data_IF_649454330320
#
_entry.id   IF_649454330320
#
_cell.length_a   1.000
_cell.length_b   1.000
_cell.length_c   1.000
_cell.angle_alpha   90.00
_cell.angle_beta   90.00
_cell.angle_gamma   90.00
#
_symmetry.space_group_name_H-M   'P 1'
#
loop_
_entity.id
_entity.type
_entity.pdbx_description
1 polymer ?
#
# COMPACT_ATOMS: atom_id res chain seq x y z
N UNK A 1 11.99 -16.86 1.89
CA UNK A 1 12.71 -15.99 2.18
C UNK A 1 11.79 -14.95 3.57
N UNK A 2 12.40 -14.48 4.69
CA UNK A 2 11.61 -13.81 5.72
C UNK A 2 11.81 -12.83 5.67
N UNK A 3 10.88 -11.51 5.55
CA UNK A 3 11.30 -10.16 5.86
C UNK A 3 10.02 -9.68 6.33
N UNK A 4 9.94 -8.73 8.05
CA UNK A 4 9.41 -8.48 9.00
C UNK A 4 8.70 -9.79 9.21
N UNK A 5 8.47 -11.05 9.32
CA UNK A 5 7.61 -12.16 9.15
C UNK A 5 6.60 -12.59 10.53
N UNK A 6 6.83 -11.26 11.18
CA UNK A 6 6.39 -11.91 12.62
C UNK A 6 5.27 -10.40 12.68
N UNK A 7 4.05 -10.92 12.37
CA UNK A 7 2.49 -10.18 12.61
C UNK A 7 2.57 -9.23 13.89
N UNK A 8 3.24 -10.01 14.82
CA UNK A 8 2.59 -9.58 16.30
C UNK A 8 3.81 -8.52 16.26
N UNK A 9 4.53 -7.84 15.81
CA UNK A 9 5.66 -6.96 16.23
C UNK A 9 5.36 -5.44 15.36
N UNK A 10 5.00 -4.64 15.54
CA UNK A 10 5.11 -3.25 15.01
C UNK A 10 6.59 -2.96 14.12
N UNK A 11 6.62 -2.39 12.60
CA UNK A 11 7.22 -2.68 11.73
C UNK A 11 7.33 -0.96 11.46
N UNK A 12 8.63 -0.72 11.71
CA UNK A 12 8.55 1.23 10.39
C UNK A 12 9.78 0.95 10.13
N UNK A 13 9.42 1.61 8.95
CA UNK A 13 10.44 1.41 7.68
C UNK A 13 10.37 2.96 7.02
N UNK A 14 11.26 3.59 6.99
CA UNK A 14 11.78 4.26 6.25
C UNK A 14 12.03 4.56 4.56
N UNK A 15 11.33 4.33 3.72
CA UNK A 15 11.92 3.64 2.20
C UNK A 15 12.63 4.70 1.62
N UNK A 16 13.09 5.74 2.17
CA UNK A 16 13.85 6.46 1.22
C UNK A 16 15.39 6.40 1.65
N UNK A 17 15.75 5.35 3.01
CA UNK A 17 16.63 5.07 3.19
C UNK A 17 17.30 3.78 3.04
N UNK A 18 16.02 2.78 2.28
CA UNK A 18 16.13 1.49 1.73
C UNK A 18 16.85 1.67 0.33
N UNK A 19 18.07 1.39 0.22
CA UNK A 19 18.75 0.28 -1.52
C UNK A 19 17.75 -0.26 -2.25
N UNK A 20 17.43 0.04 -3.49
CA UNK A 20 16.71 -0.71 -4.38
C UNK A 20 17.42 -2.12 -4.41
N UNK A 21 16.98 -3.02 -4.39
CA UNK A 21 17.26 -4.61 -4.37
C UNK A 21 17.08 -5.02 -6.33
N UNK A 22 17.89 -5.39 -7.06
CA UNK A 22 17.50 -6.03 -8.45
C UNK A 22 16.65 -7.12 -8.03
N UNK A 23 15.61 -7.39 -9.18
CA UNK A 23 14.71 -9.03 -8.97
C UNK A 23 15.39 -9.62 -9.70
N UNK A 24 15.60 -10.88 -9.77
CA UNK A 24 15.78 -11.74 -10.96
C UNK A 24 15.14 -11.69 -12.50
N UNK A 25 13.88 -10.40 -12.73
CA UNK A 25 13.41 -10.31 -14.05
C UNK A 25 14.44 -8.90 -14.30
N UNK A 26 14.60 -8.51 -15.58
CA UNK A 26 15.60 -7.48 -15.71
C UNK A 26 14.15 -6.34 -15.74
N UNK A 27 15.60 -5.13 -15.73
CA UNK A 27 14.22 -3.94 -15.48
C UNK A 27 13.10 -3.88 -13.89
N UNK A 28 13.47 -4.59 -13.09
CA UNK A 28 12.70 -4.86 -12.07
C UNK A 28 13.19 -4.52 -11.00
N UNK A 29 13.49 -3.21 -10.06
CA UNK A 29 14.17 -3.15 -9.02
C UNK A 29 13.10 -3.50 -7.62
N UNK A 30 13.40 -3.64 -6.37
CA UNK A 30 12.49 -4.13 -5.49
C UNK A 30 13.18 -3.38 -3.87
N UNK A 31 12.11 -2.59 -3.46
CA UNK A 31 12.54 -2.78 -1.85
C UNK A 31 11.98 -2.92 -0.73
N UNK A 32 11.70 -4.51 0.04
CA UNK A 32 11.20 -5.35 0.09
C UNK A 32 10.56 -4.88 1.72
N UNK A 33 8.79 -4.76 1.94
CA UNK A 33 9.09 -4.27 3.11
C UNK A 33 8.33 -5.13 4.21
N UNK A 34 7.99 -6.32 4.23
CA UNK A 34 7.56 -7.50 4.49
C UNK A 34 7.85 -8.39 3.15
N UNK A 35 7.99 -9.85 3.89
CA UNK A 35 7.83 -11.33 2.93
C UNK A 35 7.77 -12.37 3.65
N UNK A 36 7.05 -13.58 3.11
CA UNK A 36 6.98 -14.96 2.89
C UNK A 36 7.03 -15.61 2.23
N UNK A 37 8.03 -16.03 1.86
CA UNK A 37 7.77 -17.20 0.43
C UNK A 37 9.10 -16.71 -0.48
N UNK A 38 9.09 -17.10 -1.44
CA UNK A 38 10.72 -17.12 -2.02
C UNK A 38 9.78 -16.46 -3.49
N UNK A 39 10.04 -16.61 -4.62
CA UNK A 39 9.67 -15.94 -5.80
C UNK A 39 8.01 -15.56 -5.78
N UNK A 40 7.02 -16.78 -5.37
CA UNK A 40 5.53 -16.66 -4.83
C UNK A 40 5.66 -16.47 -3.61
N UNK A 41 4.97 -15.34 -3.21
CA UNK A 41 5.11 -15.06 -1.96
C UNK A 41 3.89 -13.58 -1.55
N UNK A 42 3.36 -13.74 0.03
CA UNK A 42 2.99 -12.87 0.40
C UNK A 42 4.03 -11.55 0.64
N UNK A 43 3.67 -10.69 0.23
CA UNK A 43 4.70 -9.60 0.04
C UNK A 43 3.99 -8.06 0.09
N UNK A 44 4.93 -7.63 0.62
CA UNK A 44 4.34 -5.87 0.32
C UNK A 44 5.92 -5.24 0.02
N UNK A 45 5.85 -4.54 -1.17
CA UNK A 45 7.13 -4.01 -1.30
C UNK A 45 7.19 -2.54 -2.08
N UNK A 46 8.17 -1.78 -2.53
CA UNK A 46 8.16 -0.86 -3.32
C UNK A 46 8.80 -1.35 -4.59
N UNK A 47 7.96 -1.44 -6.01
CA UNK A 47 8.60 -1.85 -6.79
C UNK A 47 9.18 -0.99 -7.83
N UNK A 48 10.13 -0.82 -8.41
CA UNK A 48 10.43 0.26 -9.67
C UNK A 48 10.77 -0.49 -11.05
N UNK A 49 9.73 0.17 -12.18
CA UNK A 49 10.01 -0.61 -13.65
C UNK A 49 10.49 0.43 -14.10
N UNK A 50 11.67 -0.47 -14.97
CA UNK A 50 12.77 0.50 -16.08
C UNK A 50 11.88 1.22 -17.21
N UNK A 51 12.41 2.81 -17.76
CA UNK A 51 11.27 3.12 -18.82
C UNK A 51 11.29 1.94 -20.00
N UNK A 52 9.49 2.08 -20.72
CA UNK A 52 9.55 0.80 -21.91
C UNK A 52 9.68 -0.38 -21.61
N UNK A 53 10.01 -0.95 -20.15
CA UNK A 53 9.86 -2.33 -19.99
C UNK A 53 8.88 -3.43 -20.17
N UNK A 54 8.90 -4.55 -20.31
CA UNK A 54 7.90 -5.14 -21.14
C UNK A 54 8.09 -6.26 -20.13
N UNK A 55 6.78 -6.93 -19.30
CA UNK A 55 6.71 -8.56 -18.89
C UNK A 55 6.19 -9.68 -19.40
N UNK A 56 6.36 -10.73 -18.73
CA UNK A 56 5.67 -11.83 -19.40
C UNK A 56 4.27 -12.14 -18.65
N UNK A 57 3.12 -12.34 -19.47
CA UNK A 57 2.29 -12.66 -19.04
C UNK A 57 2.15 -13.57 -17.71
N UNK A 58 1.42 -13.27 -16.43
CA UNK A 58 1.59 -14.34 -15.60
C UNK A 58 0.35 -13.60 -14.63
N UNK A 59 -0.05 -15.03 -13.79
CA UNK A 59 -1.64 -14.92 -12.97
C UNK A 59 -0.99 -14.57 -11.61
N UNK A 60 -1.95 -13.89 -11.39
CA UNK A 60 -1.84 -13.93 -9.26
C UNK A 60 -2.55 -14.78 -8.59
N UNK A 61 -1.72 -15.55 -8.19
CA UNK A 61 -2.66 -16.74 -7.48
C UNK A 61 -2.61 -16.45 -6.17
N UNK A 62 -2.42 -15.71 -5.38
CA UNK A 62 -2.92 -14.59 -4.28
C UNK A 62 -3.49 -13.47 -4.15
N UNK A 63 -3.96 -12.86 -5.26
CA UNK A 63 -4.31 -11.35 -5.86
C UNK A 63 -3.32 -10.33 -5.92
N UNK A 64 -3.06 -9.58 -6.14
CA UNK A 64 -2.35 -8.32 -6.34
C UNK A 64 -2.84 -6.90 -6.12
N UNK A 65 -2.90 -6.21 -5.22
CA UNK A 65 -3.34 -4.75 -5.71
C UNK A 65 -2.02 -4.04 -5.23
N UNK A 66 -2.07 -2.80 -6.04
CA UNK A 66 -1.00 -1.68 -5.84
C UNK A 66 -1.57 -0.38 -6.07
N UNK A 67 -0.93 0.63 -5.48
CA UNK A 67 -0.94 2.21 -5.89
C UNK A 67 0.32 2.51 -6.47
N UNK A 68 -0.06 3.20 -7.75
CA UNK A 68 0.90 3.83 -8.63
C UNK A 68 1.61 4.91 -8.27
N UNK A 69 2.84 5.02 -7.69
CA UNK A 69 3.28 6.10 -7.46
C UNK A 69 4.43 7.31 -7.91
N UNK A 70 5.34 6.54 -8.77
CA UNK A 70 5.84 7.82 -10.17
C UNK A 70 5.12 6.70 -11.43
N UNK A 71 5.20 7.64 -12.17
CA UNK A 71 5.34 6.96 -13.59
C UNK A 71 3.54 6.59 -14.02
N UNK A 72 3.72 5.07 -14.82
CA UNK A 72 2.67 4.71 -15.87
C UNK A 72 3.02 3.25 -15.83
N UNK A 73 2.20 2.55 -15.31
CA UNK A 73 2.09 1.23 -15.31
C UNK A 73 1.16 0.72 -15.80
N UNK A 74 1.01 -0.44 -17.10
CA UNK A 74 -0.09 -0.20 -18.17
C UNK A 74 -0.17 -1.74 -18.30
N UNK A 75 -1.45 -2.42 -18.62
CA UNK A 75 -1.44 -3.51 -19.36
C UNK A 75 -2.72 -3.56 -20.37
N UNK A 76 -2.97 -4.62 -20.84
CA UNK A 76 -3.55 -4.34 -22.29
C UNK A 76 -5.47 -3.79 -21.61
N UNK A 77 -5.74 -3.87 -20.57
CA UNK A 77 -7.08 -3.51 -19.96
C UNK A 77 -6.61 -2.13 -19.60
N UNK A 78 -5.69 -1.30 -19.73
CA UNK A 78 -5.89 0.21 -19.65
C UNK A 78 -4.25 0.13 -19.09
N UNK A 79 -4.08 2.15 -19.13
CA UNK A 79 -3.44 2.75 -18.60
C UNK A 79 -3.20 3.26 -17.24
N UNK A 80 -2.29 3.07 -16.00
CA UNK A 80 -2.37 3.43 -14.92
C UNK A 80 -1.04 4.48 -14.21
N UNK A 81 -1.53 5.95 -14.49
CA UNK A 81 -0.50 6.63 -13.99
C UNK A 81 -0.49 6.72 -12.87
N UNK A 82 0.45 7.58 -12.42
CA UNK A 82 0.85 8.27 -10.91
C UNK A 82 -0.38 8.66 -10.23
N UNK A 83 -0.86 7.48 -8.92
CA UNK A 83 -2.13 8.08 -8.15
C UNK A 83 -3.44 7.17 -8.70
N UNK A 84 -3.28 6.00 -9.73
CA UNK A 84 -3.92 4.77 -10.19
C UNK A 84 -3.48 3.94 -9.00
N UNK A 85 -4.35 3.51 -8.10
CA UNK A 85 -5.53 2.25 -7.07
C UNK A 85 -5.61 1.07 -8.37
N UNK A 86 -5.31 -0.16 -8.63
CA UNK A 86 -5.52 -1.13 -8.43
C UNK A 86 -5.49 -2.60 -8.12
N UNK A 87 -6.58 -3.45 -8.48
CA UNK A 87 -7.25 -4.29 -7.69
C UNK A 87 -7.23 -5.90 -8.76
N UNK A 88 -6.45 -6.76 -8.43
CA UNK A 88 -6.36 -7.94 -9.46
C UNK A 88 -6.55 -8.78 -8.73
N UNK A 89 -8.06 -9.21 -8.40
CA UNK A 89 -8.32 -10.73 -7.83
C UNK A 89 -7.65 -11.75 -8.33
N UNK A 90 -7.91 -12.80 -6.84
CA UNK A 90 -7.46 -14.07 -6.98
C UNK A 90 -7.87 -14.90 -8.53
N UNK A 91 -6.40 -15.35 -9.18
CA UNK A 91 -6.95 -15.95 -10.73
C UNK A 91 -6.90 -14.72 -11.85
N UNK A 92 -6.54 -13.20 -11.67
CA UNK A 92 -6.71 -12.87 -12.46
C UNK A 92 -5.26 -12.87 -13.52
N UNK A 93 -4.69 -12.33 -14.89
CA UNK A 93 -3.53 -12.44 -15.62
C UNK A 93 -3.53 -11.22 -16.14
N UNK A 94 -2.43 -10.96 -16.38
CA UNK A 94 -1.78 -9.40 -17.31
C UNK A 94 -0.69 -9.78 -18.06
N UNK A 95 -0.20 -9.13 -18.85
CA UNK A 95 1.28 -9.11 -19.03
C UNK A 95 1.47 -7.24 -18.81
N UNK A 96 1.93 -6.70 -18.25
CA UNK A 96 2.25 -5.66 -17.73
C UNK A 96 3.55 -5.06 -18.79
N UNK A 97 3.29 -3.75 -18.88
CA UNK A 97 4.42 -2.93 -18.97
C UNK A 97 4.86 -1.52 -18.51
N UNK A 98 5.89 -0.95 -18.37
CA UNK A 98 6.17 0.47 -18.21
C UNK A 98 6.06 1.36 -18.78
N UNK A 99 5.55 2.63 -18.92
CA UNK A 99 5.48 3.84 -19.66
C UNK A 99 7.12 4.39 -20.09
N UNK A 100 7.26 5.60 -20.59
CA UNK A 100 8.13 6.46 -21.02
C UNK A 100 9.14 6.47 -19.67
N UNK A 101 8.31 6.79 -18.76
CA UNK A 101 9.32 7.42 -17.54
C UNK A 101 9.74 6.03 -16.09
N UNK A 102 9.15 4.80 -16.91
CA UNK A 102 8.84 3.83 -15.66
C UNK A 102 8.00 4.00 -15.33
N UNK A 103 7.84 2.81 -14.18
CA UNK A 103 7.05 2.98 -13.13
C UNK A 103 7.75 3.16 -11.28
N UNK A 104 6.42 3.34 -10.32
CA UNK A 104 7.15 3.15 -9.50
C UNK A 104 5.71 2.62 -8.69
N UNK A 105 5.74 1.45 -8.19
CA UNK A 105 4.55 1.09 -7.73
C UNK A 105 4.48 0.74 -5.85
N UNK A 106 3.69 0.98 -5.33
CA UNK A 106 3.15 0.38 -3.93
C UNK A 106 2.51 -0.92 -4.13
N UNK A 107 3.09 -2.22 -3.98
CA UNK A 107 1.91 -3.48 -4.30
C UNK A 107 2.02 -4.65 -3.29
N UNK A 108 0.94 -5.54 -3.03
CA UNK A 108 0.94 -6.30 -1.76
C UNK A 108 0.66 -7.32 -2.72
N UNK A 109 0.73 -8.74 -2.97
CA UNK A 109 1.34 -9.42 -3.50
C UNK A 109 0.85 -11.13 -2.54
N UNK A 110 -0.53 -11.73 -2.71
CA UNK A 110 -0.66 -13.31 -2.08
C UNK A 110 -1.40 -12.75 -0.45
N UNK A 111 -2.59 -11.27 -0.50
CA UNK A 111 -2.86 -11.30 0.27
C UNK A 111 -4.17 -10.81 0.42
N UNK A 112 -5.02 -11.49 -0.89
CA UNK A 112 -6.43 -11.25 -0.87
C UNK A 112 -7.12 -12.54 0.17
N UNK A 113 -8.48 -12.23 0.55
CA UNK A 113 -9.81 -13.32 0.93
C UNK A 113 -9.65 -14.23 -0.18
N UNK A 114 -10.30 -15.39 -0.74
CA UNK A 114 -10.23 -16.06 -1.99
C UNK A 114 -11.87 -15.59 -2.31
N UNK A 115 -12.63 -14.97 -1.24
CA UNK A 115 -14.13 -14.50 -1.83
C UNK A 115 -13.88 -13.25 -2.30
N UNK A 116 -12.91 -12.68 -2.22
CA UNK A 116 -13.12 -11.14 -2.99
C UNK A 116 -12.46 -11.24 -4.03
N UNK A 117 -13.55 -11.40 -4.67
CA UNK A 117 -13.43 -11.37 -6.49
C UNK A 117 -13.67 -9.53 -7.27
N UNK A 118 -13.25 -8.94 -6.58
CA UNK A 118 -13.64 -7.47 -6.51
C UNK A 118 -12.07 -7.10 -7.11
N UNK A 119 -12.60 -6.73 -8.89
CA UNK A 119 -11.40 -5.91 -9.63
C UNK A 119 -12.09 -4.71 -9.85
N UNK A 120 -10.87 -3.88 -9.41
CA UNK A 120 -10.92 -2.43 -9.18
C UNK A 120 -9.70 -1.47 -9.87
N UNK A 121 -10.15 -0.81 -10.29
CA UNK A 121 -9.13 0.47 -11.01
C UNK A 121 -9.95 1.98 -10.49
N UNK A 122 -9.09 2.61 -10.02
CA UNK A 122 -9.67 3.94 -9.00
C UNK A 122 -8.56 5.05 -9.44
N UNK A 123 -8.71 6.19 -10.16
CA UNK A 123 -7.44 7.36 -10.66
C UNK A 123 -8.37 8.20 -9.40
N UNK A 124 -7.50 8.35 -8.25
CA UNK A 124 -7.32 8.84 -6.84
C UNK A 124 -7.48 10.00 -7.24
N UNK A 125 -7.16 10.78 -8.22
CA UNK A 125 -7.00 12.41 -8.61
C UNK A 125 -8.47 12.40 -9.05
N UNK A 126 -9.07 11.79 -9.49
CA UNK A 126 -10.60 12.19 -9.93
C UNK A 126 -11.68 11.38 -9.15
N UNK A 127 -11.51 10.94 -7.73
CA UNK A 127 -11.76 10.32 -7.39
C UNK A 127 -12.83 11.84 -6.04
N UNK A 128 -13.95 11.89 -5.43
CA UNK A 128 -14.36 12.26 -4.41
C UNK A 128 -13.79 12.70 -2.95
N UNK A 129 -13.54 13.40 -1.86
CA UNK A 129 -13.20 13.29 -0.71
C UNK A 129 -14.26 13.13 0.14
N UNK A 130 -14.48 12.29 1.43
CA UNK A 130 -15.30 12.15 1.88
C UNK A 130 -15.21 13.30 3.39
N UNK A 131 -15.98 13.66 3.95
CA UNK A 131 -15.56 13.92 5.34
C UNK A 131 -15.36 12.95 6.55
N UNK A 132 -13.93 13.14 7.34
CA UNK A 132 -13.62 12.04 8.09
C UNK A 132 -14.23 12.13 9.56
N UNK A 133 -13.86 11.35 10.48
CA UNK A 133 -14.77 11.19 12.03
C UNK A 133 -14.02 12.69 13.06
N UNK A 134 -13.16 13.44 12.28
CA UNK A 134 -12.94 14.58 12.83
C UNK A 134 -12.49 15.72 12.36
N UNK A 135 -12.49 16.93 12.49
CA UNK A 135 -12.61 17.97 11.60
C UNK A 135 -11.03 18.56 11.37
N UNK A 136 -10.40 18.45 9.70
CA UNK A 136 -9.09 18.27 9.54
C UNK A 136 -8.68 16.70 8.57
N UNK A 137 -9.83 15.95 8.74
CA UNK A 137 -9.38 14.87 7.93
C UNK A 137 -10.60 14.73 6.63
N UNK A 138 -10.05 13.90 5.87
CA UNK A 138 -10.75 13.29 5.06
C UNK A 138 -10.20 12.23 4.24
N UNK A 139 -11.38 11.22 4.04
CA UNK A 139 -11.34 10.30 3.45
C UNK A 139 -11.64 9.68 2.17
N UNK A 140 -11.10 8.50 1.24
CA UNK A 140 -10.96 8.33 0.01
C UNK A 140 -11.18 7.05 -0.11
N UNK A 141 -12.36 6.43 -0.04
CA UNK A 141 -12.37 5.03 0.07
C UNK A 141 -12.02 4.09 -1.01
N UNK A 142 -11.00 2.60 -1.01
CA UNK A 142 -10.77 2.45 -2.19
C UNK A 142 -11.44 0.86 -2.52
N UNK A 143 -11.41 0.34 -1.28
CA UNK A 143 -11.80 -0.96 -1.57
C UNK A 143 -12.52 -1.40 0.25
N UNK A 144 -13.47 -2.17 0.13
CA UNK A 144 -13.78 -2.73 1.31
C UNK A 144 -14.29 -4.16 1.41
N UNK A 145 -13.70 -5.22 2.02
CA UNK A 145 -13.99 -6.76 2.08
C UNK A 145 -13.95 -7.68 3.61
N UNK A 146 -15.48 -7.37 4.06
CA UNK A 146 -15.50 -8.13 5.63
C UNK A 146 -14.69 -6.99 7.04
N UNK A 147 -13.64 -7.38 7.09
CA UNK A 147 -13.14 -6.44 8.14
C UNK A 147 -11.89 -5.55 7.65
N UNK A 148 -11.54 -5.90 6.12
CA UNK A 148 -10.82 -4.97 5.20
C UNK A 148 -10.94 -4.44 4.92
N UNK A 149 -10.14 -2.85 5.39
CA UNK A 149 -10.48 -1.53 4.47
C UNK A 149 -9.09 -0.73 3.90
N UNK A 150 -9.34 -0.47 2.79
CA UNK A 150 -8.03 0.37 2.33
C UNK A 150 -8.78 1.89 1.81
N UNK A 151 -7.82 2.61 2.00
CA UNK A 151 -8.33 4.15 1.74
C UNK A 151 -7.04 5.03 1.77
N UNK A 152 -7.42 6.10 1.17
CA UNK A 152 -6.37 7.21 1.01
C UNK A 152 -6.86 8.49 2.39
N UNK A 153 -6.28 8.68 2.76
CA UNK A 153 -6.66 9.36 4.26
C UNK A 153 -6.31 10.81 4.25
N UNK A 154 -6.07 12.08 3.75
CA UNK A 154 -5.80 13.33 4.06
C UNK A 154 -5.63 14.42 5.66
N UNK A 155 -4.78 14.32 6.03
CA UNK A 155 -4.84 15.08 7.18
C UNK A 155 -4.56 17.00 6.74
N UNK A 156 -5.78 17.50 7.82
CA UNK A 156 -5.30 18.57 7.58
C UNK A 156 -3.79 19.11 8.47
N UNK A 157 -3.07 19.87 8.50
CA UNK A 157 -2.04 21.12 9.26
C UNK A 157 -2.98 20.32 10.78
N UNK A 158 -2.02 20.18 11.81
CA UNK A 158 -2.13 20.37 13.03
C UNK A 158 -3.96 19.49 13.38
N UNK A 159 -4.17 18.41 12.72
CA UNK A 159 -5.32 17.46 12.59
C UNK A 159 -4.67 16.46 13.98
N UNK A 160 -5.76 16.55 15.14
CA UNK A 160 -5.58 14.93 16.05
C UNK A 160 -6.75 14.16 16.00
N UNK A 161 -6.39 12.98 15.96
CA UNK A 161 -7.18 12.17 15.80
C UNK A 161 -7.42 11.39 17.34
N UNK A 162 -8.90 11.09 17.71
CA UNK A 162 -9.00 10.15 18.91
C UNK A 162 -8.02 8.69 19.15
N UNK A 163 -7.72 8.97 20.41
CA UNK A 163 -7.15 7.20 21.05
C UNK A 163 -8.44 5.70 20.21
N UNK A 164 -7.59 5.39 19.26
CA UNK A 164 -7.94 4.10 18.95
C UNK A 164 -7.65 2.66 18.43
N UNK A 165 -8.24 1.74 18.57
CA UNK A 165 -7.80 0.40 18.20
C UNK A 165 -7.67 -0.32 17.12
N UNK A 166 -7.05 -0.95 16.53
CA UNK A 166 -7.03 -1.46 15.43
C UNK A 166 -7.48 -3.02 15.10
N UNK A 167 -8.63 -3.66 14.90
CA UNK A 167 -9.06 -4.67 14.68
C UNK A 167 -8.69 -5.76 13.79
N UNK A 168 -7.89 -6.48 13.84
CA UNK A 168 -7.18 -6.92 12.24
C UNK A 168 -5.83 -6.21 12.10
N UNK A 169 -5.28 -5.25 12.68
CA UNK A 169 -4.02 -4.41 12.28
C UNK A 169 -4.15 -3.40 11.34
N UNK A 170 -3.18 -2.66 11.39
CA UNK A 170 -2.90 -1.54 10.12
C UNK A 170 -2.01 -1.51 9.61
N UNK A 171 -1.67 -1.02 8.11
CA UNK A 171 -0.47 -0.79 7.72
C UNK A 171 -0.66 0.76 6.94
N UNK A 172 0.18 1.77 6.83
CA UNK A 172 0.09 2.82 6.30
C UNK A 172 1.50 2.81 5.72
N UNK A 173 1.20 4.01 4.22
CA UNK A 173 2.64 4.26 3.36
C UNK A 173 1.91 5.84 3.39
N UNK A 174 2.84 6.72 4.33
CA UNK A 174 3.41 8.27 4.13
C UNK A 174 3.67 8.82 2.61
N UNK A 175 2.25 8.93 1.70
CA UNK A 175 2.88 9.58 0.84
C UNK A 175 2.91 11.28 0.56
N UNK A 176 2.83 11.84 1.23
CA UNK A 176 2.66 13.52 1.82
C UNK A 176 3.11 13.86 2.93
N UNK A 177 3.85 14.66 3.29
CA UNK A 177 3.97 15.58 4.73
C UNK A 177 4.59 14.57 5.74
N UNK A 178 3.79 14.78 6.83
CA UNK A 178 4.46 13.86 8.05
C UNK A 178 3.45 13.66 8.80
N UNK A 179 2.89 12.38 8.92
CA UNK A 179 2.10 11.57 9.59
C UNK A 179 2.95 11.30 11.39
N UNK A 180 2.31 11.59 12.24
CA UNK A 180 2.77 11.16 13.67
C UNK A 180 2.33 10.47 14.48
N UNK A 181 2.13 9.65 15.59
CA UNK A 181 1.59 9.04 16.88
C UNK A 181 2.26 9.39 18.11
N UNK A 182 2.15 9.15 19.34
CA UNK A 182 2.89 9.19 20.61
C UNK A 182 4.46 8.10 20.63
N UNK A 183 4.24 7.63 19.43
CA UNK A 183 5.00 6.25 19.18
C UNK A 183 6.46 7.37 18.20
N UNK A 184 6.41 7.80 17.52
CA UNK A 184 7.25 8.75 16.04
C UNK A 184 6.35 9.49 15.45
N UNK A 185 7.83 9.91 14.34
CA UNK A 185 7.20 10.78 13.14
C UNK A 185 7.79 10.46 11.99
N UNK A 186 7.11 10.24 11.31
CA UNK A 186 6.75 9.59 10.15
C UNK A 186 6.49 10.22 8.94
N UNK A 187 7.83 10.84 8.26
CA UNK A 187 7.91 11.53 6.79
C UNK A 187 7.26 11.00 5.88
N UNK A 188 7.32 11.19 4.68
CA UNK A 188 7.12 10.90 3.42
C UNK A 188 7.75 9.66 3.25
N UNK A 189 7.11 8.73 2.56
CA UNK A 189 8.06 7.34 2.43
C UNK A 189 8.32 6.51 3.53
N UNK A 190 7.59 6.86 4.49
CA UNK A 190 7.54 6.16 5.62
C UNK A 190 6.58 5.06 6.00
N UNK A 191 6.89 3.52 5.82
CA UNK A 191 6.08 2.16 6.15
C UNK A 191 5.87 1.90 7.32
N UNK A 192 4.92 1.94 7.84
CA UNK A 192 4.73 1.24 8.98
C UNK A 192 3.18 -0.01 8.79
N UNK A 193 3.29 -0.92 9.87
CA UNK A 193 2.72 -2.45 10.17
C UNK A 193 2.62 -2.08 11.54
N UNK A 194 1.32 -2.25 12.00
CA UNK A 194 0.94 -2.42 13.21
C UNK A 194 0.19 -3.66 13.70
N UNK A 195 0.30 -4.31 14.43
CA UNK A 195 -0.20 -5.71 15.08
C UNK A 195 -1.73 -5.66 15.16
N UNK A 196 -2.17 -7.02 15.11
CA UNK A 196 -3.71 -6.82 15.58
C UNK A 196 -3.81 -6.29 17.16
N UNK A 197 -4.76 -5.31 17.51
CA UNK A 197 -5.12 -4.76 18.76
C UNK A 197 -4.11 -3.56 18.94
N UNK A 198 -3.16 -3.43 18.45
CA UNK A 198 -2.30 -2.18 17.93
C UNK A 198 -3.36 -0.51 18.91
N UNK A 199 -2.80 -0.11 19.57
CA UNK A 199 -3.37 1.21 19.74
C UNK A 199 -2.61 2.46 19.48
N UNK A 200 -3.44 3.64 18.87
CA UNK A 200 -2.52 4.95 19.10
C UNK A 200 -3.30 5.86 18.71
N UNK A 201 -2.80 7.21 18.97
CA UNK A 201 -3.30 8.76 18.81
C UNK A 201 -3.17 9.28 17.83
N UNK A 202 -3.27 9.59 16.23
CA UNK A 202 -2.34 9.47 15.25
C UNK A 202 -2.31 11.01 15.25
N UNK A 203 -1.20 12.04 14.91
CA UNK A 203 -1.70 13.50 14.45
C UNK A 203 -0.96 14.03 13.40
N UNK A 204 -0.95 14.96 13.20
CA UNK A 204 -0.34 15.66 12.23
C UNK A 204 0.39 17.31 12.73
N UNK A 205 1.63 17.51 12.54
CA UNK A 205 2.09 18.92 12.30
C UNK A 205 1.51 20.10 11.68
N UNK A 206 2.24 20.87 11.29
CA UNK A 206 2.11 21.85 10.57
C UNK A 206 2.05 21.79 8.71
N UNK A 207 2.63 20.37 8.44
CA UNK A 207 2.70 19.86 7.09
C UNK A 207 1.55 19.52 6.85
N UNK A 208 0.74 18.46 7.49
CA UNK A 208 -0.33 17.94 7.15
C UNK A 208 0.33 16.78 6.73
N UNK A 209 -0.41 15.73 6.31
CA UNK A 209 -0.31 14.23 6.27
C UNK A 209 -1.13 13.93 4.62
N UNK A 210 -0.85 12.79 3.82
CA UNK A 210 -1.41 12.40 2.83
C UNK A 210 -1.29 10.58 3.17
N UNK A 211 -1.82 10.03 3.50
CA UNK A 211 -1.50 8.28 3.86
C UNK A 211 -2.40 7.20 3.00
N UNK A 212 -1.84 6.33 2.66
CA UNK A 212 -2.52 4.99 1.94
C UNK A 212 -2.69 4.48 3.23
N UNK A 213 -3.98 3.55 3.83
CA UNK A 213 -4.21 2.94 5.21
C UNK A 213 -5.07 2.20 4.58
N UNK A 214 -4.22 0.58 5.15
CA UNK A 214 -5.10 -0.37 4.95
C UNK A 214 -5.00 -1.18 6.48
N UNK A 215 -6.56 -1.20 7.22
CA UNK A 215 -6.71 -2.19 8.32
C UNK A 215 -7.64 -3.83 8.50
N UNK A 216 -7.50 -4.26 9.29
CA UNK A 216 -8.20 -5.46 8.91
C UNK A 216 -7.88 -6.64 9.05
N UNK A 217 -6.81 -6.42 7.76
CA UNK A 217 -6.18 -7.86 6.95
C UNK A 217 -5.28 -8.43 7.76
N UNK A 218 -4.99 -8.14 8.88
CA UNK A 218 -3.88 -9.42 9.47
C UNK A 218 -4.43 -9.91 10.28
N UNK A 219 -5.45 -10.30 11.09
CA UNK A 219 -6.40 -11.03 11.83
C UNK A 219 -6.14 -12.34 11.48
N UNK A 220 -5.90 -12.81 10.58
CA UNK A 220 -5.46 -14.49 10.26
C UNK A 220 -4.21 -14.71 10.35
N UNK A 221 -3.48 -13.88 10.09
CA UNK A 221 -1.94 -14.03 10.53
C UNK A 221 -1.60 -14.23 11.81
N UNK A 222 -2.73 -14.23 13.14
CA UNK A 222 -2.26 -14.24 14.47
C UNK A 222 -2.16 -15.87 14.78
N UNK A 223 -2.63 -16.58 14.12
CA UNK A 223 -3.27 -17.69 14.78
C UNK A 223 -2.19 -18.71 14.45
#
# INVERSE_FOLDING_TARGET
MKINANFNERVVINTNEMSWTPSPMPGVDRKMLDRIGEEIARATSLVRYAPNSHFSAHTHGGGEEFLVLEGEFNDAAGCYPAGTYVRNPVGSSHAPWAGAEGAVIFVKLHQFDLQDAAHSVIQTRAQAWYQGMVPGLKVMPLHEFGAEHVALVKWAPNTRFNPHQHWGGEEILVLEGVFCDEHGVYPAGSWLRSPHLSKHQPFTGHEGALIYVKTGHLGDLIR
#
